data_IF_564586484141
#
_entry.id   IF_564586484141
#
_cell.length_a   1.000
_cell.length_b   1.000
_cell.length_c   1.000
_cell.angle_alpha   90.00
_cell.angle_beta   90.00
_cell.angle_gamma   90.00
#
_symmetry.space_group_name_H-M   'P 1'
#
loop_
_entity.id
_entity.type
_entity.pdbx_description
1 polymer ?
#
# COMPACT_ATOMS: atom_id res chain seq x y z
N UNK A 1 17.05 16.10 -6.51
CA UNK A 1 16.22 15.11 -5.97
C UNK A 1 17.35 14.02 -4.32
N UNK A 2 16.13 13.38 -4.15
CA UNK A 2 16.72 12.60 -3.23
C UNK A 2 17.44 11.73 -3.59
N UNK A 3 18.44 11.53 -2.36
CA UNK A 3 19.79 10.92 -3.05
C UNK A 3 19.01 9.18 -2.97
N UNK A 4 19.09 8.43 -3.50
CA UNK A 4 18.62 6.80 -3.85
C UNK A 4 19.79 6.04 -3.46
N UNK A 5 19.00 4.74 -2.45
CA UNK A 5 20.59 3.47 -2.70
C UNK A 5 19.12 2.66 -3.25
N UNK A 6 19.78 2.24 -3.88
CA UNK A 6 19.11 0.92 -4.44
C UNK A 6 19.82 -0.94 -3.90
N UNK A 7 19.00 -1.72 -2.95
CA UNK A 7 19.84 -2.84 -2.12
C UNK A 7 19.01 -3.94 -2.83
N UNK A 8 19.60 -4.97 -2.41
CA UNK A 8 18.80 -6.29 -2.23
C UNK A 8 18.91 -7.26 -1.14
N UNK A 9 17.73 -7.34 -0.68
CA UNK A 9 17.72 -8.31 0.78
C UNK A 9 17.28 -9.64 0.42
N UNK A 10 17.79 -10.72 0.41
CA UNK A 10 17.77 -11.80 1.01
C UNK A 10 16.34 -11.81 2.44
N UNK A 11 15.64 -12.33 2.50
CA UNK A 11 14.56 -12.60 3.59
C UNK A 11 14.55 -13.77 4.13
N UNK A 12 14.31 -13.88 5.49
CA UNK A 12 15.06 -14.96 6.59
C UNK A 12 13.74 -15.97 6.46
N UNK A 13 14.16 -17.53 5.94
CA UNK A 13 13.29 -18.23 6.14
C UNK A 13 11.97 -18.36 4.98
N UNK A 14 12.56 -17.38 4.00
CA UNK A 14 11.69 -17.11 2.63
C UNK A 14 11.68 -17.89 1.13
N UNK A 15 13.08 -18.00 1.46
CA UNK A 15 13.70 -18.53 -0.28
C UNK A 15 13.57 -17.64 -1.05
N UNK A 16 13.76 -15.97 -0.64
CA UNK A 16 13.64 -15.16 -1.85
C UNK A 16 13.86 -14.04 -1.10
N UNK A 17 14.75 -13.07 -2.34
CA UNK A 17 15.17 -11.96 -2.32
C UNK A 17 14.17 -10.74 -2.56
N UNK A 18 14.30 -9.51 -1.73
CA UNK A 18 13.53 -8.22 -2.22
C UNK A 18 14.30 -7.55 -2.82
N UNK A 19 14.00 -6.46 -3.86
CA UNK A 19 14.74 -5.26 -4.22
C UNK A 19 13.97 -4.38 -3.66
N UNK A 20 14.75 -3.46 -3.12
CA UNK A 20 14.32 -2.23 -2.75
C UNK A 20 14.93 -0.94 -2.90
N UNK A 21 14.29 0.48 -2.65
CA UNK A 21 14.78 1.63 -2.98
C UNK A 21 14.53 2.38 -1.69
N UNK A 22 15.97 3.10 -0.95
CA UNK A 22 15.72 3.80 0.50
C UNK A 22 16.11 5.42 -0.26
N UNK A 23 15.32 6.00 -0.06
CA UNK A 23 15.38 7.80 0.18
C UNK A 23 15.05 8.50 1.67
N UNK A 24 15.85 9.52 1.76
CA UNK A 24 15.75 10.48 3.02
C UNK A 24 16.56 9.60 4.34
N UNK A 25 16.55 11.03 5.08
CA UNK A 25 17.38 10.70 6.16
C UNK A 25 16.91 9.53 7.07
N UNK A 26 18.40 9.08 7.44
CA UNK A 26 18.59 7.75 8.01
C UNK A 26 18.01 7.84 9.37
N UNK A 27 17.88 8.96 10.47
CA UNK A 27 17.20 8.54 11.70
C UNK A 27 15.13 9.54 10.87
N UNK A 28 14.91 9.23 9.67
CA UNK A 28 13.67 9.59 9.80
C UNK A 28 12.47 8.82 10.15
N UNK A 29 11.45 9.44 10.09
CA UNK A 29 9.98 8.43 10.38
C UNK A 29 10.13 7.09 9.66
N UNK A 30 9.97 6.07 9.58
CA UNK A 30 10.22 5.07 8.27
C UNK A 30 8.91 5.23 7.71
N UNK A 31 8.92 5.45 6.48
CA UNK A 31 7.91 4.99 5.43
C UNK A 31 8.04 3.58 4.25
N UNK A 32 7.24 2.66 4.31
CA UNK A 32 7.20 1.63 3.31
C UNK A 32 6.27 2.22 2.12
N UNK A 33 6.64 2.13 1.08
CA UNK A 33 5.82 1.83 -0.30
C UNK A 33 5.59 0.92 -1.04
N UNK A 34 4.38 0.17 -1.07
CA UNK A 34 4.26 -0.88 -2.28
C UNK A 34 3.14 -0.62 -3.13
N UNK A 35 3.60 -0.99 -4.33
CA UNK A 35 3.20 -0.65 -5.77
C UNK A 35 2.01 -1.34 -5.96
N UNK A 36 1.41 -1.40 -7.37
CA UNK A 36 0.27 -2.00 -7.60
C UNK A 36 0.98 -3.29 -8.45
N UNK A 37 -0.40 -4.38 -8.78
CA UNK A 37 0.42 -5.33 -9.68
C UNK A 37 1.30 -5.01 -10.96
N UNK A 38 2.03 -5.74 -11.46
CA UNK A 38 2.65 -5.54 -12.66
C UNK A 38 3.76 -3.86 -12.48
N UNK A 39 3.92 -3.49 -10.99
CA UNK A 39 4.66 -2.15 -10.85
C UNK A 39 5.90 -2.63 -11.08
N UNK A 40 6.44 -1.80 -10.03
CA UNK A 40 7.78 -1.83 -9.08
C UNK A 40 8.28 -0.06 -8.10
N UNK A 41 9.00 -0.73 -7.24
CA UNK A 41 9.67 0.21 -6.59
C UNK A 41 9.79 1.92 -7.36
N UNK A 42 9.81 2.05 -8.75
CA UNK A 42 9.75 2.85 -9.29
C UNK A 42 8.40 4.02 -9.51
N UNK A 43 7.46 2.89 -9.58
CA UNK A 43 5.76 3.57 -9.52
C UNK A 43 6.01 4.91 -8.53
N UNK A 44 7.09 5.09 -7.29
CA UNK A 44 6.72 6.04 -6.51
C UNK A 44 7.59 7.10 -6.49
N UNK A 45 8.62 7.13 -7.46
CA UNK A 45 9.62 8.03 -7.98
C UNK A 45 9.28 9.82 -7.99
N UNK A 46 8.02 10.07 -8.01
CA UNK A 46 7.62 11.58 -8.20
C UNK A 46 6.87 11.85 -7.20
N UNK A 47 6.47 11.18 -6.51
CA UNK A 47 5.88 11.35 -4.60
C UNK A 47 6.96 11.20 -3.70
N UNK A 48 7.98 10.20 -3.97
CA UNK A 48 9.28 10.29 -2.94
C UNK A 48 9.83 11.57 -2.63
N UNK A 49 10.36 12.38 -3.44
CA UNK A 49 11.13 13.86 -2.92
C UNK A 49 10.33 14.27 -2.00
N UNK A 50 8.81 14.72 -1.70
CA UNK A 50 8.19 15.50 -0.84
C UNK A 50 8.49 14.26 0.51
N UNK A 51 7.95 13.15 0.38
CA UNK A 51 8.33 12.33 1.51
C UNK A 51 9.54 12.41 2.21
N UNK A 52 10.90 11.98 1.27
CA UNK A 52 11.40 11.65 1.82
C UNK A 52 12.60 12.52 2.35
N UNK A 53 11.68 14.09 2.62
CA UNK A 53 12.23 15.05 3.41
C UNK A 53 12.13 14.82 4.85
N UNK A 54 11.80 14.33 4.93
CA UNK A 54 11.55 13.92 6.72
C UNK A 54 11.15 11.99 7.29
N UNK A 55 10.97 11.90 6.02
CA UNK A 55 11.14 10.36 5.96
C UNK A 55 12.13 9.56 5.57
N UNK A 56 12.49 8.60 6.28
CA UNK A 56 13.09 7.39 5.74
C UNK A 56 12.41 6.05 4.71
N UNK A 57 12.18 6.68 3.33
CA UNK A 57 11.23 5.97 2.75
C UNK A 57 11.81 4.56 2.39
N UNK A 58 10.93 3.87 2.51
CA UNK A 58 11.73 2.29 2.10
C UNK A 58 10.35 2.02 0.82
N UNK A 59 10.84 1.92 -0.87
CA UNK A 59 9.71 1.33 -1.43
C UNK A 59 10.38 0.11 -2.39
N UNK A 60 9.49 -1.35 -1.47
CA UNK A 60 9.83 -2.32 -2.31
C UNK A 60 9.45 -2.85 -3.64
N UNK A 61 10.46 -3.62 -4.02
CA UNK A 61 9.55 -4.46 -5.21
C UNK A 61 9.06 -5.29 -4.65
N UNK A 62 7.74 -5.85 -4.60
CA UNK A 62 7.55 -7.06 -4.42
C UNK A 62 7.36 -8.23 -4.81
N UNK A 63 7.58 -9.12 -4.77
CA UNK A 63 7.66 -10.77 -4.97
C UNK A 63 7.31 -11.15 -6.41
N UNK A 64 7.83 -11.35 -7.48
CA UNK A 64 7.37 -11.40 -8.69
C UNK A 64 7.39 -10.16 -9.42
N UNK A 65 7.77 -9.19 -8.76
CA UNK A 65 8.34 -7.67 -9.80
C UNK A 65 9.77 -7.23 -9.75
N UNK A 66 9.05 -6.46 -10.57
CA UNK A 66 10.97 -5.48 -10.39
C UNK A 66 11.75 -6.30 -10.73
N UNK A 67 13.26 -5.94 -9.39
CA UNK A 67 14.05 -6.48 -9.11
C UNK A 67 14.92 -7.52 -8.01
N UNK A 68 13.18 -8.16 -7.62
CA UNK A 68 13.06 -9.09 -6.30
C UNK A 68 12.82 -10.34 -7.60
N UNK A 69 13.24 -11.42 -6.70
CA UNK A 69 13.08 -12.73 -7.10
C UNK A 69 11.71 -13.51 -7.27
N UNK A 70 11.93 -14.34 -8.88
CA UNK A 70 10.32 -14.82 -8.50
C UNK A 70 10.32 -16.22 -7.87
N UNK A 71 9.12 -16.69 -8.24
CA UNK A 71 8.49 -17.69 -6.93
C UNK A 71 7.69 -18.60 -7.94
N UNK A 72 7.60 -19.88 -7.14
CA UNK A 72 6.49 -20.71 -7.31
C UNK A 72 4.77 -20.23 -7.08
N UNK A 73 4.83 -19.31 -6.17
CA UNK A 73 3.57 -19.43 -5.40
C UNK A 73 3.13 -17.91 -5.27
N UNK A 74 1.96 -17.45 -5.35
CA UNK A 74 1.64 -16.05 -5.35
C UNK A 74 0.26 -16.09 -4.21
N UNK A 75 0.71 -15.38 -3.77
CA UNK A 75 -0.91 -14.96 -2.76
C UNK A 75 -0.84 -13.61 -2.41
N UNK A 76 -1.45 -12.24 -1.91
CA UNK A 76 -1.16 -11.08 -0.98
C UNK A 76 -1.04 -11.90 -0.27
N UNK A 77 -1.45 -12.57 0.86
CA UNK A 77 -0.82 -13.02 1.92
C UNK A 77 0.49 -13.71 2.08
N UNK A 78 0.86 -14.43 1.20
CA UNK A 78 2.53 -14.79 1.12
C UNK A 78 3.33 -13.36 1.07
N UNK A 79 3.26 -12.53 -0.31
CA UNK A 79 3.48 -11.14 -0.60
C UNK A 79 3.83 -10.14 1.32
N UNK A 80 2.66 -10.09 1.96
CA UNK A 80 2.44 -9.56 3.16
C UNK A 80 3.55 -9.85 3.91
N UNK A 81 3.32 -11.55 4.26
CA UNK A 81 4.19 -11.98 5.05
C UNK A 81 5.94 -11.81 4.69
N UNK A 82 6.43 -11.62 3.04
CA UNK A 82 7.71 -11.41 2.72
C UNK A 82 7.94 -9.90 2.85
N UNK A 83 6.80 -8.95 2.81
CA UNK A 83 7.04 -7.65 3.53
C UNK A 83 7.46 -7.00 5.22
N UNK A 84 6.57 -8.40 5.69
CA UNK A 84 6.80 -8.61 7.08
C UNK A 84 8.03 -8.64 7.60
N UNK A 85 9.02 -10.21 6.84
CA UNK A 85 10.02 -10.25 7.14
C UNK A 85 11.08 -9.55 6.76
N UNK A 86 10.70 -8.81 5.42
CA UNK A 86 11.62 -7.53 5.61
C UNK A 86 11.92 -6.52 5.93
N UNK A 87 10.38 -5.73 6.91
CA UNK A 87 10.66 -5.03 7.88
C UNK A 87 11.48 -5.21 9.01
N UNK A 88 10.82 -6.78 9.46
CA UNK A 88 11.52 -7.26 10.57
C UNK A 88 13.35 -7.49 10.73
N UNK A 89 13.64 -7.63 9.41
CA UNK A 89 14.87 -7.72 9.02
C UNK A 89 15.69 -6.76 9.08
N UNK A 90 15.12 -5.13 8.58
CA UNK A 90 15.35 -4.00 8.50
C UNK A 90 15.33 -3.12 9.54
N UNK A 91 14.74 -3.88 10.65
CA UNK A 91 14.27 -3.22 12.26
C UNK A 91 13.33 -1.87 11.71
N UNK A 92 12.52 -2.38 10.77
CA UNK A 92 11.37 -1.35 10.69
C UNK A 92 10.62 -1.91 11.32
N UNK A 93 10.04 -0.64 12.35
CA UNK A 93 8.26 -0.87 13.15
C UNK A 93 7.89 0.40 13.31
N UNK A 94 6.52 0.54 13.87
CA UNK A 94 5.75 1.89 13.58
C UNK A 94 6.07 2.77 12.79
N UNK A 95 5.95 1.75 11.21
CA UNK A 95 6.41 2.72 9.89
C UNK A 95 4.84 3.33 9.40
N UNK A 96 4.89 4.40 8.86
CA UNK A 96 3.84 4.78 7.45
C UNK A 96 3.72 3.79 6.60
N UNK A 97 2.80 2.93 6.07
CA UNK A 97 2.81 2.27 5.51
C UNK A 97 1.65 2.90 3.96
N UNK A 98 2.15 2.64 2.72
CA UNK A 98 1.46 3.45 1.95
C UNK A 98 1.15 2.35 1.08
N UNK A 99 0.19 1.67 0.25
CA UNK A 99 -0.21 1.15 -0.78
C UNK A 99 -1.27 1.28 -2.04
N UNK A 100 -1.32 0.68 -3.33
CA UNK A 100 -1.61 0.86 -4.02
C UNK A 100 -2.50 -0.08 -4.28
N UNK A 101 -3.90 -0.13 -5.03
CA UNK A 101 -3.97 -1.41 -5.44
C UNK A 101 -3.60 -2.84 -4.80
N UNK A 102 -3.08 -4.02 -5.71
CA UNK A 102 -2.65 -4.82 -4.81
C UNK A 102 -1.45 -4.62 -3.64
N UNK A 103 -0.81 -3.62 -3.55
CA UNK A 103 -0.04 -3.21 -3.01
C UNK A 103 -0.69 -2.67 -1.80
N UNK A 104 -2.12 -2.37 -1.85
CA UNK A 104 -3.16 -1.93 -1.03
C UNK A 104 -3.32 -2.86 -0.34
N UNK A 105 -4.23 -3.87 -0.95
CA UNK A 105 -4.37 -5.19 0.12
C UNK A 105 -3.07 -6.20 0.72
N UNK A 106 -1.93 -5.89 0.45
CA UNK A 106 -0.74 -6.17 0.69
C UNK A 106 -0.39 -5.14 2.55
N UNK A 107 -0.83 -4.51 1.93
CA UNK A 107 -0.35 -3.37 3.31
C UNK A 107 -1.83 -3.40 4.61
N UNK A 108 -3.13 -3.84 3.80
CA UNK A 108 -4.29 -4.41 4.95
C UNK A 108 -3.91 -5.49 5.55
N UNK A 109 -3.15 -6.52 4.73
CA UNK A 109 -2.51 -7.40 5.33
C UNK A 109 -1.74 -7.49 6.25
N UNK A 110 -0.14 -6.86 6.01
CA UNK A 110 0.80 -6.15 6.96
C UNK A 110 -0.25 -5.46 8.32
N UNK A 111 -1.18 -4.90 7.53
CA UNK A 111 -1.53 -4.13 9.50
C UNK A 111 -2.59 -4.93 10.28
N UNK A 112 -2.76 -5.73 9.41
CA UNK A 112 -3.85 -6.72 10.54
C UNK A 112 -2.85 -8.13 11.05
N UNK A 113 -1.83 -9.03 10.63
CA UNK A 113 -1.11 -9.64 11.35
C UNK A 113 0.26 -9.01 12.11
N UNK A 114 0.37 -7.68 11.96
CA UNK A 114 1.47 -7.20 12.35
C UNK A 114 1.27 -5.18 12.83
N UNK A 115 0.09 -5.47 13.24
CA UNK A 115 -0.46 -3.71 13.92
C UNK A 115 1.15 -3.37 14.58
N UNK A 116 1.99 -3.42 15.05
CA UNK A 116 3.02 -3.42 15.80
C UNK A 116 4.07 -2.40 14.46
N UNK A 117 4.13 -3.16 13.52
CA UNK A 117 4.92 -2.60 12.46
C UNK A 117 4.21 -1.13 11.82
N UNK A 118 2.82 -0.96 12.04
CA UNK A 118 2.41 -0.08 11.27
C UNK A 118 2.00 1.17 12.26
N UNK A 119 2.58 2.02 12.46
CA UNK A 119 1.78 3.77 12.99
C UNK A 119 0.96 4.14 12.20
N UNK A 120 0.37 4.39 10.66
CA UNK A 120 -0.49 4.95 9.89
C UNK A 120 -0.76 4.24 9.33
N UNK A 121 -1.66 4.19 8.31
CA UNK A 121 -1.38 3.23 6.53
C UNK A 121 -2.56 4.10 5.91
N UNK A 122 -1.90 4.25 4.77
CA UNK A 122 -2.66 4.22 3.42
C UNK A 122 -2.85 3.54 2.50
N UNK A 123 -4.11 3.44 1.99
CA UNK A 123 -4.32 2.17 1.18
C UNK A 123 -5.05 3.37 -0.15
N UNK A 124 -4.18 3.46 -1.56
CA UNK A 124 -5.07 4.05 -2.22
C UNK A 124 -5.80 2.92 -3.07
N UNK A 125 -6.99 3.96 -3.48
CA UNK A 125 -7.88 2.92 -4.56
C UNK A 125 -7.78 1.41 -4.88
N UNK A 126 -8.40 0.85 -3.51
CA UNK A 126 -8.54 -0.45 -3.28
C UNK A 126 -9.32 -0.90 -1.95
N UNK A 127 -9.52 -1.90 -2.18
CA UNK A 127 -10.82 -2.60 -1.32
C UNK A 127 -10.53 -3.98 -0.90
N UNK A 128 -10.56 -5.04 0.02
CA UNK A 128 -10.35 -5.88 0.34
C UNK A 128 -10.99 -6.95 -1.10
N UNK A 129 -10.22 -7.96 -1.23
CA UNK A 129 -11.05 -9.00 -2.48
C UNK A 129 -12.23 -9.56 -2.40
N UNK A 130 -13.04 -9.24 -3.41
CA UNK A 130 -14.66 -9.01 -3.39
C UNK A 130 -15.29 -9.81 -5.37
N UNK A 131 -15.94 -10.08 -5.52
CA UNK A 131 -16.38 -10.85 -7.19
C UNK A 131 -16.43 -9.08 -7.48
N UNK A 132 -15.55 -9.23 -8.76
CA UNK A 132 -15.68 -8.56 -9.86
C UNK A 132 -15.28 -9.45 -11.53
N UNK A 133 -15.88 -8.57 -12.48
CA UNK A 133 -15.56 -9.35 -13.81
C UNK A 133 -14.37 -8.92 -13.59
N UNK A 134 -12.90 -9.74 -13.98
CA UNK A 134 -11.85 -8.88 -14.77
C UNK A 134 -11.87 -10.13 -15.71
N UNK A 135 -11.12 -9.71 -16.56
CA UNK A 135 -10.83 -10.69 -17.77
C UNK A 135 -9.31 -10.71 -17.70
N UNK A 136 -8.52 -11.92 -17.27
CA UNK A 136 -7.03 -11.86 -17.44
C UNK A 136 -6.33 -11.66 -18.57
N UNK A 137 -4.91 -10.61 -18.34
CA UNK A 137 -4.42 -10.29 -19.51
C UNK A 137 -3.85 -11.77 -20.19
N UNK A 138 -3.86 -11.43 -21.35
CA UNK A 138 -3.04 -12.45 -22.50
C UNK A 138 -1.43 -12.61 -21.49
N UNK A 139 -0.93 -13.96 -21.84
CA UNK A 139 0.94 -13.97 -21.38
C UNK A 139 1.35 -12.98 -22.57
N UNK A 140 2.12 -12.24 -22.22
CA UNK A 140 2.81 -11.26 -22.75
C UNK A 140 4.06 -12.06 -23.78
N UNK A 141 4.44 -11.62 -24.93
CA UNK A 141 5.32 -12.27 -25.88
C UNK A 141 6.26 -12.24 -25.59
N UNK A 142 6.85 -10.75 -24.62
CA UNK A 142 8.26 -10.68 -24.62
C UNK A 142 8.23 -10.30 -23.12
N UNK A 143 9.81 -9.87 -22.70
CA UNK A 143 9.63 -10.20 -21.17
C UNK A 143 9.81 -9.22 -20.72
N UNK A 144 9.15 -9.24 -19.43
CA UNK A 144 8.08 -8.19 -18.63
C UNK A 144 8.95 -8.08 -17.26
N UNK A 145 9.38 -7.22 -16.67
CA UNK A 145 9.41 -7.18 -15.37
C UNK A 145 8.74 -7.10 -14.27
N UNK A 146 8.04 -8.22 -14.25
CA UNK A 146 6.75 -8.70 -13.32
C UNK A 146 6.45 -10.45 -14.07
N UNK A 147 7.13 -11.79 -12.98
CA UNK A 147 6.13 -12.51 -13.72
C UNK A 147 4.62 -12.79 -14.08
N UNK A 148 4.44 -13.26 -14.93
CA UNK A 148 2.59 -13.19 -15.02
C UNK A 148 2.18 -14.32 -14.11
N UNK A 149 2.36 -15.09 -13.69
CA UNK A 149 2.01 -16.13 -13.17
C UNK A 149 1.38 -15.20 -11.42
N UNK A 150 2.00 -14.26 -10.92
CA UNK A 150 1.92 -13.73 -10.28
C UNK A 150 0.92 -12.75 -10.70
N UNK A 151 0.71 -11.92 -12.15
CA UNK A 151 0.01 -11.34 -12.06
C UNK A 151 -1.63 -11.71 -12.21
N UNK A 152 -1.51 -13.27 -12.67
CA UNK A 152 -2.85 -13.98 -13.17
C UNK A 152 -3.36 -14.71 -11.55
N UNK A 153 -2.58 -15.25 -10.94
CA UNK A 153 -2.77 -15.22 -9.34
C UNK A 153 -3.62 -14.28 -8.97
N UNK A 154 -2.71 -12.84 -8.54
CA UNK A 154 -3.25 -12.16 -7.82
C UNK A 154 -4.61 -11.37 -8.05
N UNK A 155 -5.12 -11.54 -9.71
CA UNK A 155 -6.23 -11.18 -10.37
C UNK A 155 -7.08 -12.29 -9.76
N UNK A 156 -7.06 -13.23 -10.09
CA UNK A 156 -7.68 -14.45 -9.48
C UNK A 156 -8.46 -14.46 -7.80
N UNK A 157 -7.51 -14.16 -7.22
CA UNK A 157 -7.17 -13.44 -5.71
C UNK A 157 -8.47 -12.43 -5.09
N UNK A 158 -7.43 -11.42 -6.06
CA UNK A 158 -8.75 -10.03 -5.99
C UNK A 158 -9.89 -10.44 -6.33
N UNK A 159 -10.57 -10.74 -6.79
CA UNK A 159 -11.59 -11.38 -7.80
C UNK A 159 -12.63 -12.33 -6.91
N UNK A 160 -11.75 -13.13 -5.75
CA UNK A 160 -12.32 -13.90 -4.73
C UNK A 160 -13.33 -13.14 -3.88
N UNK A 161 -14.06 -13.42 -2.92
CA UNK A 161 -14.86 -12.83 -2.22
C UNK A 161 -13.62 -13.40 -0.67
N UNK A 162 -13.31 -12.16 -0.04
CA UNK A 162 -12.18 -12.36 1.32
C UNK A 162 -13.05 -12.12 2.40
N UNK A 163 -14.01 -12.68 3.19
CA UNK A 163 -14.62 -12.36 3.99
C UNK A 163 -13.97 -12.38 5.42
N UNK A 164 -12.65 -12.83 5.66
CA UNK A 164 -11.83 -12.67 6.48
C UNK A 164 -11.49 -11.06 6.46
N UNK A 165 -10.60 -10.72 5.59
CA UNK A 165 -10.24 -9.60 5.18
C UNK A 165 -11.15 -8.47 5.53
N UNK A 166 -12.17 -8.72 4.80
CA UNK A 166 -13.53 -7.49 5.18
C UNK A 166 -13.68 -7.56 6.73
N UNK A 167 -14.03 -8.75 7.23
CA UNK A 167 -14.34 -8.47 8.79
C UNK A 167 -13.20 -8.04 9.53
N UNK A 168 -11.74 -8.56 9.09
CA UNK A 168 -10.61 -7.44 9.69
C UNK A 168 -10.98 -6.06 9.87
N UNK A 169 -11.38 -5.43 9.06
CA UNK A 169 -11.32 -4.44 8.85
C UNK A 169 -11.58 -3.53 9.79
N UNK A 170 -12.72 -3.94 10.52
CA UNK A 170 -13.02 -3.40 11.95
C UNK A 170 -12.22 -3.08 13.21
N UNK A 171 -11.25 -4.13 12.87
CA UNK A 171 -10.28 -4.60 14.39
C UNK A 171 -8.87 -3.52 14.10
N UNK A 172 -8.69 -2.76 12.53
CA UNK A 172 -7.78 -2.24 12.34
C UNK A 172 -7.19 -0.88 13.45
N UNK A 173 -6.25 -0.98 14.34
CA UNK A 173 -6.05 -0.46 15.35
C UNK A 173 -5.54 1.15 14.93
N UNK A 174 -5.12 1.34 13.74
CA UNK A 174 -4.20 2.70 13.49
C UNK A 174 -5.32 3.73 12.59
N UNK A 175 -5.21 4.63 12.87
CA UNK A 175 -5.26 6.21 11.88
C UNK A 175 -4.93 5.17 10.43
N UNK A 176 -6.02 5.21 9.35
CA UNK A 176 -6.12 4.83 7.83
C UNK A 176 -6.60 5.87 7.11
N UNK A 177 -6.16 6.35 6.09
CA UNK A 177 -6.01 7.19 4.73
C UNK A 177 -6.59 6.35 3.88
N UNK A 178 -7.97 6.33 3.08
CA UNK A 178 -8.68 5.93 2.01
C UNK A 178 -8.34 6.98 0.88
N UNK A 179 -7.63 6.81 -0.17
CA UNK A 179 -7.72 7.64 -1.29
C UNK A 179 -8.12 7.31 -2.56
N UNK A 180 -9.46 7.79 -2.76
CA UNK A 180 -10.34 7.40 -4.09
C UNK A 180 -9.95 8.01 -5.25
N UNK A 181 -9.92 7.41 -6.14
CA UNK A 181 -9.94 7.47 -7.72
C UNK A 181 -10.89 8.14 -8.34
N UNK A 182 -11.98 8.13 -7.69
CA UNK A 182 -12.79 8.85 -8.32
C UNK A 182 -13.69 7.80 -9.01
N UNK A 183 -14.92 8.73 -10.09
CA UNK A 183 -15.65 8.13 -11.12
C UNK A 183 -14.96 7.45 -11.81
N UNK A 184 -13.95 7.90 -12.31
CA UNK A 184 -12.90 7.19 -13.36
C UNK A 184 -11.97 6.20 -12.53
N UNK A 185 -11.99 5.65 -11.97
CA UNK A 185 -11.59 4.63 -11.26
C UNK A 185 -12.36 3.40 -11.19
N UNK A 186 -11.73 2.00 -12.23
CA UNK A 186 -12.26 0.67 -11.93
C UNK A 186 -13.11 0.41 -10.15
N UNK A 187 -12.43 0.96 -9.54
CA UNK A 187 -13.07 1.05 -8.28
C UNK A 187 -14.37 1.49 -8.03
N UNK A 188 -15.14 1.16 -8.02
CA UNK A 188 -16.41 2.01 -7.48
C UNK A 188 -16.63 3.22 -5.97
N UNK A 189 -16.34 4.34 -6.44
CA UNK A 189 -16.50 5.31 -4.92
C UNK A 189 -17.25 4.69 -3.71
N UNK A 190 -18.65 3.89 -4.08
CA UNK A 190 -19.08 3.84 -3.07
C UNK A 190 -18.42 2.14 -2.42
N UNK A 191 -18.06 1.37 -3.28
CA UNK A 191 -17.47 -0.01 -2.13
C UNK A 191 -15.75 0.77 -1.13
N UNK A 192 -14.66 1.69 -1.69
CA UNK A 192 -14.38 2.34 -0.89
C UNK A 192 -15.11 3.42 0.11
N UNK A 193 -16.24 3.97 0.35
CA UNK A 193 -17.09 4.27 1.15
C UNK A 193 -17.09 3.00 2.50
N UNK A 194 -17.75 2.08 1.81
CA UNK A 194 -17.92 0.55 2.37
C UNK A 194 -16.98 0.51 3.16
N UNK A 195 -15.35 0.51 2.91
CA UNK A 195 -14.43 0.57 3.59
C UNK A 195 -14.17 1.00 4.87
N UNK A 196 -14.19 2.73 4.27
CA UNK A 196 -14.28 3.51 5.16
C UNK A 196 -14.63 3.56 6.50
N UNK A 197 -16.36 3.29 6.17
CA UNK A 197 -17.22 2.84 7.37
C UNK A 197 -16.83 1.76 8.25
N UNK A 198 -15.50 0.80 7.84
CA UNK A 198 -15.79 -0.52 8.92
C UNK A 198 -14.45 -0.03 9.59
N UNK A 199 -13.24 0.53 9.00
CA UNK A 199 -12.17 1.08 9.67
C UNK A 199 -12.48 2.22 10.60
N UNK A 200 -12.39 1.37 12.15
CA UNK A 200 -12.70 2.83 13.03
C UNK A 200 -12.66 4.23 13.08
N UNK A 201 -11.53 4.30 12.51
CA UNK A 201 -10.06 5.38 12.38
C UNK A 201 -9.96 5.87 10.87
N UNK A 202 -11.27 5.58 9.98
CA UNK A 202 -10.77 6.14 8.60
C UNK A 202 -11.08 7.58 8.28
N UNK A 203 -10.21 7.65 7.21
CA UNK A 203 -10.47 9.21 6.75
C UNK A 203 -10.40 9.10 5.09
N UNK A 204 -11.32 9.47 4.49
CA UNK A 204 -11.62 8.94 2.99
C UNK A 204 -11.48 10.24 2.11
N UNK A 205 -10.91 10.65 1.34
CA UNK A 205 -10.57 11.60 0.34
C UNK A 205 -10.40 11.06 -1.26
N UNK A 206 -11.19 11.85 -2.00
CA UNK A 206 -11.64 11.83 -3.29
C UNK A 206 -11.05 12.68 -4.10
N UNK A 207 -10.12 11.64 -5.06
CA UNK A 207 -9.68 12.64 -6.08
C UNK A 207 -10.68 11.88 -7.63
N UNK A 208 -10.51 12.68 -8.53
CA UNK A 208 -11.28 12.00 -10.03
C UNK A 208 -10.61 11.91 -11.14
N UNK A 209 -9.46 11.11 -11.18
CA UNK A 209 -8.53 11.08 -11.81
C UNK A 209 -8.44 9.74 -12.03
N UNK A 210 -9.00 8.53 -11.80
CA UNK A 210 -8.86 7.10 -12.14
C UNK A 210 -8.24 6.33 -11.20
N UNK A 211 -7.58 5.27 -11.14
CA UNK A 211 -6.68 4.23 -10.74
C UNK A 211 -5.38 4.54 -9.94
N UNK A 212 -5.10 5.65 -10.71
CA UNK A 212 -3.39 5.71 -10.41
C UNK A 212 -3.21 7.41 -9.99
N UNK A 213 -4.01 7.58 -8.71
CA UNK A 213 -3.99 8.90 -8.46
C UNK A 213 -2.46 9.02 -7.81
N UNK A 214 -1.71 8.87 -7.38
CA UNK A 214 0.08 9.02 -6.83
C UNK A 214 0.62 9.50 -8.09
N UNK A 215 0.36 8.94 -9.45
CA UNK A 215 1.10 8.82 -10.77
C UNK A 215 -0.06 10.24 -11.36
N UNK A 216 -1.00 10.36 -11.34
CA UNK A 216 -1.71 11.42 -12.42
C UNK A 216 -1.81 12.81 -11.12
N UNK A 217 -1.38 12.84 -10.44
CA UNK A 217 -1.23 13.85 -9.55
C UNK A 217 -0.52 13.82 -8.03
N UNK A 218 1.06 13.76 -8.30
CA UNK A 218 1.71 13.48 -7.36
C UNK A 218 1.96 14.27 -6.43
N UNK A 219 1.95 15.15 -6.57
CA UNK A 219 2.57 16.72 -5.99
C UNK A 219 0.96 16.44 -4.75
N UNK A 220 -0.21 16.73 -5.75
CA UNK A 220 -1.83 17.00 -4.45
C UNK A 220 -1.79 15.32 -4.05
N UNK A 221 -1.16 14.50 -4.54
CA UNK A 221 -1.42 13.34 -3.25
C UNK A 221 -0.40 13.37 -2.32
N UNK A 222 1.10 13.32 -2.47
CA UNK A 222 1.89 14.06 -1.50
C UNK A 222 1.48 15.04 -0.57
N UNK A 223 1.16 16.10 -1.13
CA UNK A 223 0.38 16.77 -0.07
C UNK A 223 -0.71 16.48 0.62
N UNK A 224 -1.21 15.72 0.09
CA UNK A 224 -2.74 15.28 0.92
C UNK A 224 -2.43 14.31 2.42
N UNK A 225 -1.47 13.50 1.14
CA UNK A 225 -0.64 12.64 2.62
C UNK A 225 -0.22 12.74 4.09
N UNK A 226 1.07 14.20 3.29
CA UNK A 226 2.09 14.73 4.71
C UNK A 226 0.92 15.91 5.20
N UNK A 227 -0.08 16.09 4.79
CA UNK A 227 -1.62 16.91 5.37
C UNK A 227 -1.91 16.12 6.87
N UNK A 228 -2.22 15.58 6.43
CA UNK A 228 -2.92 14.33 6.97
C UNK A 228 -2.01 13.47 7.86
N UNK A 229 -1.26 13.59 7.63
CA UNK A 229 0.33 12.72 8.86
C UNK A 229 0.24 13.82 9.98
N UNK A 230 0.47 15.36 9.62
CA UNK A 230 0.08 16.09 10.29
C UNK A 230 -0.59 16.41 11.61
N UNK A 231 -1.72 16.30 10.65
CA UNK A 231 -3.45 16.71 11.46
C UNK A 231 -3.79 15.22 12.52
N UNK A 232 -3.05 14.81 12.22
CA UNK A 232 -3.30 13.35 13.10
C UNK A 232 -2.57 13.16 14.30
N UNK A 233 -1.40 13.67 13.72
CA UNK A 233 0.10 13.78 15.38
C UNK A 233 -0.59 14.71 16.03
N UNK A 234 -1.17 15.79 15.88
CA UNK A 234 -2.25 16.77 17.04
C UNK A 234 -3.57 16.26 17.26
N UNK A 235 -4.36 15.35 16.79
CA UNK A 235 -5.74 14.86 17.59
C UNK A 235 -4.93 13.67 18.58
N UNK A 236 -3.83 13.04 18.90
CA UNK A 236 -3.31 12.18 19.61
C UNK A 236 -3.43 12.92 21.00
N UNK A 237 -3.60 14.48 20.71
CA UNK A 237 -3.38 15.35 22.30
C UNK A 237 -4.81 15.91 22.72
N UNK A 238 -6.27 15.55 21.69
CA UNK A 238 -7.38 15.86 22.03
C UNK A 238 -8.31 14.90 22.66
N UNK A 239 -9.11 14.69 23.33
CA UNK A 239 -10.22 13.89 23.60
C UNK A 239 -11.27 13.72 22.96
N UNK A 240 -11.78 12.94 22.10
CA UNK A 240 -13.00 12.92 21.14
C UNK A 240 -13.94 13.95 21.45
N UNK A 241 -14.35 15.04 20.39
CA UNK A 241 -15.80 15.21 20.72
C UNK A 241 -16.55 14.99 19.99
N UNK A 242 -17.79 14.01 18.94
CA UNK A 242 -18.25 13.49 18.48
C UNK A 242 -18.09 14.76 16.83
N UNK A 243 -18.25 14.15 15.84
CA UNK A 243 -18.74 14.81 14.50
C UNK A 243 -19.51 14.37 13.77
N UNK A 244 -20.76 15.61 14.31
CA UNK A 244 -21.73 15.34 13.35
C UNK A 244 -21.74 15.92 12.19
N UNK A 245 -22.16 15.13 11.18
CA UNK A 245 -21.81 15.10 9.48
C UNK A 245 -22.92 15.97 8.44
N UNK A 246 -23.89 16.33 9.79
CA UNK A 246 -25.12 17.06 9.54
C UNK A 246 -24.99 18.94 9.76
N UNK A 247 -24.77 19.99 8.37
CA UNK A 247 -25.59 21.25 9.10
C UNK A 247 -27.10 21.14 8.53
#
# INVERSE_FOLDING_TARGET
MAARTRTRLPLPGRGATYAYDVYGPEDGVPMVLLHELGGSAKRWQEVVPPFAAEHRVHAFDMRGHGDSDWASDYSHRLIADDVIAAMDSLGISGAVVIGHSTGGNVALLLAMHRPDLVSRLVIEDVVPPAPRRRRLPGRATRPMPHDWECIASLLVEATTYDAWMWEQLELLPMPTLIVAGGGNSHIPPADLEKVARRIPEADLVHFDVGHFVHRNQPQEFADTVLAWLASRCWMQRVPRRGWDPHP
#
